data_IF_401008188779
#
_entry.id   IF_401008188779
#
_cell.length_a   1.000
_cell.length_b   1.000
_cell.length_c   1.000
_cell.angle_alpha   90.00
_cell.angle_beta   90.00
_cell.angle_gamma   90.00
#
_symmetry.space_group_name_H-M   'P 1'
#
loop_
_entity.id
_entity.type
_entity.pdbx_description
1 polymer ?
#
# COMPACT_ATOMS: atom_id res chain seq x y z
N UNK A 1 -2.82 -10.78 -18.12
CA UNK A 1 -2.43 -10.55 -16.51
C UNK A 1 -1.52 -11.52 -16.45
N UNK A 2 -0.24 -11.44 -15.53
CA UNK A 2 0.94 -11.98 -15.64
C UNK A 2 0.57 -12.43 -14.09
N UNK A 3 1.34 -13.87 -13.94
CA UNK A 3 1.49 -14.40 -12.87
C UNK A 3 2.30 -13.28 -11.53
N UNK A 4 3.62 -12.82 -11.94
CA UNK A 4 4.24 -11.53 -10.89
C UNK A 4 3.22 -10.59 -10.62
N UNK A 5 2.28 -10.23 -11.88
CA UNK A 5 1.73 -8.68 -11.41
C UNK A 5 0.32 -9.49 -10.30
N UNK A 6 -0.06 -10.22 -10.60
CA UNK A 6 -1.02 -11.10 -9.73
C UNK A 6 -0.78 -10.79 -8.59
N UNK A 7 0.41 -11.79 -8.60
CA UNK A 7 0.84 -11.63 -7.24
C UNK A 7 1.02 -10.69 -6.47
N UNK A 8 1.66 -9.40 -6.77
CA UNK A 8 1.53 -8.19 -6.62
C UNK A 8 0.74 -7.39 -6.41
N UNK A 9 -0.28 -7.78 -6.84
CA UNK A 9 -1.80 -6.84 -6.68
C UNK A 9 -1.99 -7.71 -5.55
N UNK A 10 -2.25 -8.47 -5.30
CA UNK A 10 -2.80 -9.38 -3.91
C UNK A 10 -1.99 -9.01 -2.96
N UNK A 11 -0.77 -8.82 -3.24
CA UNK A 11 0.23 -8.59 -2.48
C UNK A 11 -0.03 -6.95 -1.62
N UNK A 12 0.02 -5.95 -2.34
CA UNK A 12 -1.08 -4.82 -2.61
C UNK A 12 -2.09 -4.67 -1.45
N UNK A 13 -3.25 -5.22 -2.33
CA UNK A 13 -4.50 -5.85 -1.75
C UNK A 13 -4.25 -6.22 0.11
N UNK A 14 -3.81 -7.02 0.30
CA UNK A 14 -3.49 -7.58 1.79
C UNK A 14 -2.83 -6.52 2.82
N UNK A 15 -1.63 -5.49 2.01
CA UNK A 15 -1.22 -3.74 2.96
C UNK A 15 -1.88 -3.26 2.69
N UNK A 16 -3.02 -3.18 2.21
CA UNK A 16 -4.58 -2.18 2.31
C UNK A 16 -4.87 -2.35 3.57
N UNK A 17 -5.68 -3.74 3.38
CA UNK A 17 -6.64 -4.49 4.43
C UNK A 17 -6.06 -4.27 6.03
N UNK A 18 -4.74 -4.35 6.13
CA UNK A 18 -3.93 -4.48 7.31
C UNK A 18 -3.49 -3.14 7.46
N UNK A 19 -3.43 -2.21 7.15
CA UNK A 19 -3.63 -0.52 7.25
C UNK A 19 -4.72 -0.31 7.68
N UNK A 20 -5.77 -0.46 6.82
CA UNK A 20 -7.06 0.00 7.33
C UNK A 20 -7.28 -0.89 8.54
N UNK A 21 -7.04 -1.87 9.15
CA UNK A 21 -7.74 -2.43 9.81
C UNK A 21 -6.87 -1.60 11.35
N UNK A 22 -5.29 -1.85 10.90
CA UNK A 22 -4.29 -0.97 12.48
C UNK A 22 -5.00 0.33 12.13
N UNK A 23 -5.40 1.53 11.59
CA UNK A 23 -6.15 2.50 11.88
C UNK A 23 -7.08 2.19 12.58
N UNK A 24 -7.76 1.59 12.07
CA UNK A 24 -9.02 1.73 12.67
C UNK A 24 -9.10 0.88 14.43
N UNK A 25 -8.22 0.15 14.39
CA UNK A 25 -7.74 -0.28 15.97
C UNK A 25 -7.19 0.89 17.14
N UNK A 26 -6.97 1.47 15.99
CA UNK A 26 -5.83 2.86 16.87
C UNK A 26 -4.42 1.94 16.94
N UNK A 27 -4.00 1.97 15.91
CA UNK A 27 -2.46 1.28 16.08
C UNK A 27 -1.62 2.04 14.57
N UNK A 28 -1.03 3.35 15.21
CA UNK A 28 -0.86 4.07 13.98
C UNK A 28 0.91 3.90 13.84
N UNK A 29 1.45 3.11 14.39
CA UNK A 29 2.93 2.67 14.37
C UNK A 29 2.50 1.27 12.89
N UNK A 30 1.53 0.13 13.44
CA UNK A 30 1.37 -0.58 12.34
C UNK A 30 0.46 -0.37 10.97
N UNK A 31 -0.20 0.88 11.30
CA UNK A 31 -0.67 1.18 10.09
C UNK A 31 0.67 1.99 9.20
N UNK A 32 1.40 2.51 9.52
CA UNK A 32 2.64 3.64 8.97
C UNK A 32 3.23 2.70 8.30
N UNK A 33 4.05 1.19 8.94
CA UNK A 33 4.24 0.15 8.52
C UNK A 33 3.71 -0.45 7.08
N UNK A 34 2.56 -0.51 7.35
CA UNK A 34 1.78 -1.39 6.01
C UNK A 34 1.80 -0.40 5.21
N UNK A 35 1.53 1.03 5.13
CA UNK A 35 1.41 1.92 4.62
C UNK A 35 2.76 2.00 3.33
N UNK A 36 4.33 2.07 4.43
CA UNK A 36 5.59 2.24 3.68
C UNK A 36 5.67 0.61 2.76
N UNK A 37 4.75 -0.31 3.27
CA UNK A 37 5.23 -1.91 2.39
C UNK A 37 4.35 -1.53 1.09
N UNK A 38 3.15 -0.78 1.65
CA UNK A 38 2.13 -0.24 -0.07
C UNK A 38 3.26 0.31 -1.18
N UNK A 39 3.67 1.61 -0.44
CA UNK A 39 4.84 2.13 -1.10
C UNK A 39 5.89 1.28 -2.14
N UNK A 40 6.36 0.44 -0.93
CA UNK A 40 7.66 -0.69 -1.39
C UNK A 40 7.03 -1.66 -2.76
N UNK A 41 5.84 -2.28 -2.22
CA UNK A 41 5.03 -2.65 -3.60
C UNK A 41 4.90 -2.17 -5.40
N UNK A 42 4.65 -0.89 -5.15
CA UNK A 42 4.23 -0.07 -6.00
C UNK A 42 5.08 0.45 -6.88
N UNK A 43 6.28 1.00 -5.57
CA UNK A 43 7.60 0.76 -6.51
C UNK A 43 8.21 -0.25 -6.99
N UNK A 44 7.75 -1.88 -6.98
CA UNK A 44 8.47 -2.61 -7.39
C UNK A 44 8.01 -2.44 -8.87
N UNK A 45 6.41 -2.41 -8.63
CA UNK A 45 5.92 -2.47 -9.32
C UNK A 45 5.85 -1.56 -11.19
N UNK A 46 6.45 -0.20 -10.35
CA UNK A 46 6.97 0.61 -11.28
C UNK A 46 7.97 0.09 -11.85
N UNK A 47 9.56 -0.45 -11.73
CA UNK A 47 10.53 -1.07 -11.44
C UNK A 47 10.45 -2.04 -12.83
N UNK A 48 9.35 -2.77 -13.00
CA UNK A 48 8.52 -4.16 -13.57
C UNK A 48 7.64 -3.20 -15.31
N UNK A 49 7.60 -1.82 -14.91
CA UNK A 49 7.19 -1.28 -16.20
C UNK A 49 5.52 -1.45 -15.88
N UNK A 50 4.80 -2.10 -14.53
CA UNK A 50 3.36 -2.42 -14.51
C UNK A 50 2.71 -1.49 -14.12
N UNK A 51 1.55 -0.61 -14.97
CA UNK A 51 0.60 -0.32 -14.49
C UNK A 51 0.00 -0.04 -13.15
N UNK A 52 -0.16 0.81 -12.37
CA UNK A 52 -0.58 0.43 -10.89
C UNK A 52 -1.72 1.72 -10.32
N UNK A 53 -2.39 2.36 -11.59
CA UNK A 53 -2.78 3.64 -10.91
C UNK A 53 -4.11 3.16 -10.46
N UNK A 54 -4.75 2.06 -10.53
CA UNK A 54 -5.84 1.49 -9.88
C UNK A 54 -5.91 0.71 -9.05
N UNK A 55 -4.46 0.41 -7.85
CA UNK A 55 -4.14 -0.69 -7.37
C UNK A 55 -4.54 -0.04 -6.01
N UNK A 56 -4.80 1.10 -5.80
CA UNK A 56 -5.06 1.73 -4.90
C UNK A 56 -5.64 2.64 -4.55
N UNK A 57 -7.49 2.38 -3.72
CA UNK A 57 -8.54 3.55 -4.07
C UNK A 57 -7.66 4.88 -3.87
N UNK A 58 -8.36 5.88 -4.24
CA UNK A 58 -8.00 7.42 -3.26
C UNK A 58 -8.05 7.67 -1.86
N UNK A 59 -9.25 7.05 -1.65
CA UNK A 59 -9.66 7.15 -0.22
C UNK A 59 -8.34 6.10 0.21
N UNK A 60 -8.22 5.07 0.32
CA UNK A 60 -6.71 4.45 0.84
C UNK A 60 -5.31 5.26 0.67
N UNK A 61 -4.95 5.91 -0.64
CA UNK A 61 -4.26 6.42 -0.75
C UNK A 61 -4.35 8.02 -0.16
N UNK A 62 -4.60 8.61 0.32
CA UNK A 62 -4.56 9.82 1.19
C UNK A 62 -4.18 9.24 2.78
N UNK A 63 -4.56 7.51 3.12
CA UNK A 63 -3.92 7.47 4.22
C UNK A 63 -2.64 6.90 4.19
N UNK A 64 -1.88 6.46 2.98
CA UNK A 64 -1.08 5.85 2.77
C UNK A 64 0.53 7.32 2.81
N UNK A 65 -0.02 7.89 1.80
CA UNK A 65 0.27 9.36 2.19
C UNK A 65 0.79 10.10 3.38
N UNK A 66 -0.47 10.17 4.47
CA UNK A 66 -0.36 10.36 5.63
C UNK A 66 0.20 9.64 6.32
N UNK A 67 0.40 8.46 6.35
CA UNK A 67 1.25 7.67 6.95
C UNK A 67 2.73 8.04 6.76
N UNK A 68 3.14 8.43 5.78
CA UNK A 68 4.31 8.38 5.11
C UNK A 68 5.13 9.84 5.47
N UNK A 69 4.75 10.53 5.81
CA UNK A 69 4.78 12.16 5.74
C UNK A 69 5.09 12.57 7.47
N UNK A 70 4.49 11.57 8.45
CA UNK A 70 4.19 11.27 9.84
C UNK A 70 5.90 10.96 10.46
N UNK A 71 6.94 10.40 9.31
CA UNK A 71 8.17 10.00 9.52
C UNK A 71 9.05 11.22 9.56
N UNK A 72 9.09 12.39 9.35
CA UNK A 72 9.52 13.35 8.78
C UNK A 72 10.36 14.55 10.41
#
# INVERSE_FOLDING_TARGET
MDVFEQALRESVERAQQAMLTARRDGRPFAANQHASRILDLLDRARVNGIDTADWVPASAWASVTAAAGDTA
#
